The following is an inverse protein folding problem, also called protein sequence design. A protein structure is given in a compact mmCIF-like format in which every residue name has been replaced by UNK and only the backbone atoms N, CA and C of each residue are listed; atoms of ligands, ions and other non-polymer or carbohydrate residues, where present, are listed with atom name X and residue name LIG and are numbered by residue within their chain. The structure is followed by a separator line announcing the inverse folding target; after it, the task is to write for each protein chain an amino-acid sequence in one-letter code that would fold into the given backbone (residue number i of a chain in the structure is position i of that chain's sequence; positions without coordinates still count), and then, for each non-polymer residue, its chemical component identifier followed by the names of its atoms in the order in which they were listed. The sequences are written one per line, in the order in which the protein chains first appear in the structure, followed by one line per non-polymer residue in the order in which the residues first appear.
data_IF_591876474759
#
_entry.id   IF_591876474759
#
_cell.length_a   1.000
_cell.length_b   1.000
_cell.length_c   1.000
_cell.angle_alpha   90.00
_cell.angle_beta   90.00
_cell.angle_gamma   90.00
#
_symmetry.space_group_name_H-M   'P 1'
#
loop_
_entity.id
_entity.type
_entity.pdbx_description
1 polymer ?
#
# COMPACT_ATOMS: atom_id res chain seq x y z
N UNK A 1 -10.62 19.50 22.35
CA UNK A 1 -10.82 18.51 21.58
C UNK A 1 -10.71 17.79 20.19
N UNK A 2 -10.35 16.88 20.44
CA UNK A 2 -9.30 16.32 19.17
C UNK A 2 -10.13 16.69 17.25
N UNK A 3 -9.53 17.38 16.72
CA UNK A 3 -10.60 17.68 15.21
C UNK A 3 -10.30 16.44 14.54
N UNK A 4 -11.29 15.43 14.51
CA UNK A 4 -11.05 14.15 13.76
C UNK A 4 -11.85 14.37 12.11
N UNK A 5 -12.92 15.84 12.40
CA UNK A 5 -13.37 16.15 11.53
C UNK A 5 -12.17 16.62 10.51
N UNK A 6 -11.19 16.51 10.07
CA UNK A 6 -9.77 17.18 9.78
C UNK A 6 -9.37 16.10 9.02
N UNK A 7 -9.66 14.72 8.93
CA UNK A 7 -8.94 13.70 7.97
C UNK A 7 -10.21 13.46 7.56
N UNK A 8 -9.34 13.06 6.17
CA UNK A 8 -10.20 12.39 5.12
C UNK A 8 -9.81 10.94 4.71
N UNK A 9 -10.81 9.96 4.21
CA UNK A 9 -10.46 8.61 4.75
C UNK A 9 -10.93 8.16 3.26
N UNK A 10 -9.82 7.50 2.55
CA UNK A 10 -10.38 6.54 1.13
C UNK A 10 -10.73 5.37 1.41
N UNK A 11 -11.61 4.63 0.69
CA UNK A 11 -11.26 3.21 1.32
C UNK A 11 -12.00 2.46 0.34
N UNK A 12 -11.12 1.16 0.25
CA UNK A 12 -11.36 0.28 -1.10
C UNK A 12 -11.26 -0.86 -0.12
N UNK A 13 -11.65 -1.97 -0.96
CA UNK A 13 -12.13 -3.94 -1.00
C UNK A 13 -11.41 -4.33 -1.44
N UNK A 14 -10.71 -5.41 -1.36
CA UNK A 14 -10.18 -6.47 -2.30
C UNK A 14 -10.98 -7.98 -1.78
N UNK A 15 -11.12 -8.33 -3.06
CA UNK A 15 -12.64 -10.06 -2.36
C UNK A 15 -11.03 -10.62 -2.72
N UNK A 16 -10.99 -10.96 -1.87
CA UNK A 16 -9.51 -12.61 -1.62
C UNK A 16 -10.17 -12.76 -0.51
N UNK A 17 -10.42 -14.50 -0.54
CA UNK A 17 -11.00 -15.45 0.67
C UNK A 17 -10.67 -15.72 1.67
N UNK A 18 -9.75 -15.38 1.68
CA UNK A 18 -8.65 -15.84 2.76
C UNK A 18 -8.00 -14.68 4.06
N UNK A 19 -8.02 -14.05 5.36
CA UNK A 19 -6.96 -13.39 5.37
C UNK A 19 -5.32 -13.22 5.02
N UNK A 20 -5.03 -12.36 4.88
CA UNK A 20 -3.88 -12.35 3.88
C UNK A 20 -2.81 -11.52 4.69
N UNK A 21 -3.18 -10.43 4.96
CA UNK A 21 -2.05 -9.40 5.23
C UNK A 21 -2.80 -8.41 5.66
N UNK A 22 -1.77 -7.66 7.04
CA UNK A 22 -2.04 -6.83 7.72
C UNK A 22 -0.84 -5.47 7.65
N UNK A 23 -1.61 -4.10 7.64
CA UNK A 23 0.19 -3.30 7.75
C UNK A 23 -1.18 -1.90 8.34
N UNK A 24 -0.22 -1.27 8.92
CA UNK A 24 -0.64 0.09 9.61
C UNK A 24 1.03 0.98 9.39
N UNK A 25 0.82 1.84 8.07
CA UNK A 25 2.09 2.22 7.85
C UNK A 25 1.75 3.95 7.67
N UNK A 26 2.52 4.85 7.91
CA UNK A 26 2.47 6.55 7.63
C UNK A 26 4.00 6.81 6.93
N UNK A 27 3.73 7.17 5.37
CA UNK A 27 4.68 7.73 4.78
C UNK A 27 4.39 9.12 3.83
N UNK A 28 4.98 9.77 3.29
CA UNK A 28 5.21 10.78 2.37
C UNK A 28 4.64 10.14 1.17
N UNK A 29 4.04 10.84 0.35
CA UNK A 29 3.51 10.75 -0.75
C UNK A 29 4.57 11.31 -1.92
N UNK A 30 5.57 12.34 -1.54
CA UNK A 30 6.40 12.67 -2.32
C UNK A 30 6.72 14.21 -3.20
N UNK A 31 4.72 14.36 -3.03
CA UNK A 31 4.16 15.65 -3.34
C UNK A 31 4.06 16.57 -2.34
N UNK A 32 4.76 18.09 -2.73
CA UNK A 32 4.39 19.16 -1.73
C UNK A 32 3.53 19.62 -2.16
N UNK A 33 2.74 19.63 -0.77
CA UNK A 33 1.58 20.76 -0.41
C UNK A 33 2.19 22.15 0.05
N UNK A 34 1.37 23.08 -1.00
CA UNK A 34 1.77 24.51 -0.72
C UNK A 34 1.13 24.48 0.67
N UNK A 35 -0.24 24.34 0.79
CA UNK A 35 -1.33 24.86 1.30
C UNK A 35 -0.38 24.27 3.26
N UNK A 36 0.34 23.58 3.40
CA UNK A 36 0.73 23.14 4.41
C UNK A 36 2.58 23.46 4.55
N UNK A 37 2.88 23.75 3.14
CA UNK A 37 4.96 23.98 2.94
C UNK A 37 5.33 23.22 3.46
N UNK A 38 5.06 22.15 2.47
CA UNK A 38 5.63 20.29 3.21
C UNK A 38 5.42 19.75 2.10
N UNK A 39 5.49 18.37 2.57
CA UNK A 39 5.20 17.22 1.83
C UNK A 39 3.65 16.44 2.38
N UNK A 40 3.12 15.80 1.46
CA UNK A 40 1.93 15.42 1.94
C UNK A 40 1.98 14.14 2.32
N UNK A 41 1.49 13.62 4.08
CA UNK A 41 1.62 12.81 4.37
C UNK A 41 -0.15 11.56 3.82
N UNK A 42 0.61 10.51 3.82
CA UNK A 42 -0.82 9.59 3.82
C UNK A 42 -0.29 8.37 4.98
N UNK A 43 -1.41 7.98 5.83
CA UNK A 43 -1.87 6.83 6.52
C UNK A 43 -1.96 5.92 5.80
N UNK A 44 -1.67 4.51 5.39
CA UNK A 44 -2.90 3.48 4.90
C UNK A 44 -2.79 2.20 6.59
N UNK A 45 -4.00 1.72 6.48
CA UNK A 45 -4.22 0.73 6.92
C UNK A 45 -4.97 -0.17 6.20
N UNK A 46 -4.44 -1.48 6.22
CA UNK A 46 -4.69 -2.52 5.65
C UNK A 46 -5.11 -3.75 6.31
N UNK A 47 -5.96 -4.25 6.61
CA UNK A 47 -6.31 -5.78 7.44
C UNK A 47 -7.66 -6.26 6.74
N UNK A 48 -7.64 -7.88 7.17
CA UNK A 48 -8.68 -8.49 6.90
C UNK A 48 -10.12 -8.18 8.01
N UNK A 49 -11.06 -8.16 7.10
CA UNK A 49 -12.68 -7.80 7.90
C UNK A 49 -13.40 -8.55 6.96
N UNK A 50 -14.07 -9.80 7.55
CA UNK A 50 -15.52 -10.49 7.08
C UNK A 50 -14.71 -10.62 5.51
N UNK A 51 -14.31 -12.04 5.58
CA UNK A 51 -13.90 -12.80 4.32
C UNK A 51 -13.10 -11.59 3.02
N UNK A 52 -12.44 -10.33 3.41
CA UNK A 52 -12.07 -9.48 2.89
C UNK A 52 -11.07 -8.78 3.23
N UNK A 53 -10.21 -8.02 2.01
CA UNK A 53 -9.40 -6.83 2.65
C UNK A 53 -9.42 -5.83 3.00
N UNK A 54 -9.64 -5.02 3.71
CA UNK A 54 -10.03 -3.94 3.73
C UNK A 54 -8.74 -3.22 3.43
N UNK A 55 -8.97 -2.03 2.96
CA UNK A 55 -7.80 -0.86 2.46
C UNK A 55 -8.08 0.40 2.83
N UNK A 56 -7.64 1.49 3.51
CA UNK A 56 -7.67 2.56 4.23
C UNK A 56 -6.65 3.54 3.90
N UNK A 57 -6.73 4.41 3.46
CA UNK A 57 -5.88 5.56 2.84
C UNK A 57 -6.88 7.10 3.75
N UNK A 58 -5.99 7.23 4.76
CA UNK A 58 -5.83 8.44 5.54
C UNK A 58 -4.76 9.53 5.92
N UNK A 59 -6.11 10.97 5.34
CA UNK A 59 -4.60 12.23 5.51
C UNK A 59 -5.45 12.86 5.86
N UNK A 60 -5.08 14.44 5.64
CA UNK A 60 -4.90 15.77 6.13
C UNK A 60 -6.22 16.07 5.33
N UNK A 61 -7.17 16.75 5.60
CA UNK A 61 -7.89 17.94 4.40
C UNK A 61 -7.24 18.32 3.51
N UNK A 62 -6.40 19.64 4.08
CA UNK A 62 -4.96 19.82 3.94
C UNK A 62 -4.38 19.59 2.64
N UNK A 63 -4.11 18.04 2.92
CA UNK A 63 -3.33 17.20 1.74
C UNK A 63 -4.00 16.54 0.87
N UNK A 64 -5.45 16.61 0.32
CA UNK A 64 -6.53 16.00 -0.25
C UNK A 64 -6.17 15.86 -1.31
N UNK A 65 -5.75 16.98 -2.09
CA UNK A 65 -5.49 17.07 -3.43
C UNK A 65 -4.18 16.39 -4.20
N UNK A 66 -3.22 16.61 -3.42
CA UNK A 66 -2.16 15.96 -3.43
C UNK A 66 -2.26 14.20 -3.06
N UNK A 67 -2.93 13.97 -2.59
CA UNK A 67 -2.92 12.19 -2.07
C UNK A 67 -4.29 11.68 -3.00
N UNK A 68 -5.15 12.68 -3.44
CA UNK A 68 -6.13 12.07 -4.81
C UNK A 68 -5.33 12.08 -5.73
N UNK A 69 -4.34 12.94 -5.90
CA UNK A 69 -2.92 13.03 -7.47
C UNK A 69 -2.19 12.08 -6.97
N UNK A 70 -2.35 11.57 -5.89
CA UNK A 70 -0.99 10.75 -5.87
C UNK A 70 -1.59 8.83 -6.12
N UNK A 71 -3.15 9.03 -5.77
CA UNK A 71 -3.87 7.62 -5.44
C UNK A 71 -4.15 7.50 -6.98
N UNK A 72 -4.23 8.51 -8.00
CA UNK A 72 -4.55 8.15 -9.30
C UNK A 72 -3.13 7.70 -10.12
N UNK A 73 -2.61 8.35 -9.62
CA UNK A 73 -1.10 8.12 -10.43
C UNK A 73 -0.73 6.63 -10.17
N UNK A 74 -1.37 6.19 -8.96
CA UNK A 74 -0.70 4.54 -8.46
C UNK A 74 -1.74 4.26 -8.97
N UNK A 75 -2.58 3.76 -10.03
CA UNK A 75 -3.85 3.77 -10.11
C UNK A 75 -4.88 2.85 -8.92
N UNK A 76 -5.04 3.50 -8.00
CA UNK A 76 -5.91 2.79 -6.69
C UNK A 76 -7.43 2.77 -6.85
N UNK A 77 -7.31 3.64 -7.95
CA UNK A 77 -9.06 4.03 -8.35
C UNK A 77 -9.32 2.73 -9.51
N UNK A 78 -8.39 1.75 -10.01
CA UNK A 78 -8.97 0.79 -10.80
C UNK A 78 -8.52 -0.64 -9.95
N UNK A 79 -10.06 -1.11 -9.86
CA UNK A 79 -10.48 -1.86 -8.90
C UNK A 79 -9.56 -3.80 -8.95
N UNK A 80 -9.20 -3.49 -10.38
CA UNK A 80 -8.86 -5.04 -10.85
C UNK A 80 -7.32 -4.78 -10.82
N UNK A 81 -6.54 -3.48 -10.90
CA UNK A 81 -4.76 -3.21 -10.14
C UNK A 81 -4.83 -3.32 -9.34
N UNK A 82 -5.53 -2.67 -8.01
CA UNK A 82 -5.39 -2.23 -6.67
C UNK A 82 -4.85 -3.63 -6.10
N UNK A 83 -4.74 -4.66 -5.91
CA UNK A 83 -4.25 -5.66 -5.18
C UNK A 83 -2.69 -5.66 -5.60
N UNK A 84 -2.26 -5.69 -6.70
CA UNK A 84 -0.99 -4.98 -7.58
C UNK A 84 -0.09 -3.89 -7.27
N UNK A 85 -0.89 -2.84 -7.01
CA UNK A 85 -1.01 -1.36 -7.10
C UNK A 85 -0.45 -1.46 -5.53
N UNK A 86 -1.18 -2.21 -4.74
CA UNK A 86 -1.24 -2.27 -3.25
C UNK A 86 0.27 -2.82 -2.71
N UNK A 87 0.35 -3.98 -3.38
CA UNK A 87 1.37 -4.66 -2.95
C UNK A 87 3.13 -4.38 -3.30
N UNK A 88 3.18 -3.62 -4.52
CA UNK A 88 4.19 -2.61 -4.89
C UNK A 88 4.13 -1.59 -3.78
N UNK A 89 2.71 -0.97 -3.20
CA UNK A 89 3.34 0.35 -2.58
C UNK A 89 3.91 -0.16 -1.02
N UNK A 90 3.24 -1.15 -0.42
CA UNK A 90 3.25 -1.88 0.82
C UNK A 90 5.23 -2.17 0.73
N UNK A 91 5.78 -2.96 -0.38
CA UNK A 91 6.75 -3.40 -0.08
C UNK A 91 8.06 -2.14 -0.80
N UNK A 92 7.64 -1.17 -1.06
CA UNK A 92 8.51 0.24 -1.55
C UNK A 92 7.86 1.23 -0.11
N UNK A 93 7.20 1.65 0.67
CA UNK A 93 6.56 2.33 1.23
C UNK A 93 6.55 2.22 2.61
N UNK A 94 5.97 0.39 2.97
CA UNK A 94 5.85 0.69 4.34
C UNK A 94 6.96 -0.38 5.23
N UNK A 95 8.24 -0.15 6.35
CA UNK A 95 8.43 -0.60 6.92
C UNK A 95 8.45 -1.94 7.29
N UNK A 96 7.42 -2.44 7.70
CA UNK A 96 6.92 -3.51 7.94
C UNK A 96 5.68 -3.85 7.50
N UNK A 97 5.16 -5.18 7.48
CA UNK A 97 3.64 -5.92 7.49
C UNK A 97 3.94 -6.77 8.23
N UNK A 98 2.15 -7.87 8.43
CA UNK A 98 2.70 -8.75 8.77
C UNK A 98 1.56 -9.91 7.74
N UNK A 99 1.89 -11.15 7.17
CA UNK A 99 1.55 -11.64 6.42
C UNK A 99 0.77 -12.84 7.12
N UNK A 100 -0.12 -13.65 6.48
CA UNK A 100 -0.65 -14.89 6.74
C UNK A 100 0.61 -16.26 6.80
N UNK A 101 1.33 -16.52 7.55
CA UNK A 101 1.89 -18.12 7.28
C UNK A 101 1.37 -19.05 6.28
N UNK A 102 -0.33 -19.60 6.22
CA UNK A 102 -0.75 -20.20 4.84
C UNK A 102 -0.65 -19.29 3.62
N UNK A 103 -0.40 -18.53 3.56
CA UNK A 103 0.06 -17.17 2.07
C UNK A 103 1.36 -17.99 2.03
N UNK A 104 2.13 -17.18 2.67
CA UNK A 104 3.37 -17.20 2.79
C UNK A 104 4.40 -18.30 2.25
N UNK A 105 3.85 -19.35 3.03
CA UNK A 105 3.81 -20.86 2.59
C UNK A 105 3.85 -21.28 1.39
N UNK A 106 2.82 -20.86 0.68
CA UNK A 106 2.57 -20.55 -0.57
C UNK A 106 3.65 -20.01 -2.13
N UNK A 107 4.30 -19.61 -1.63
CA UNK A 107 4.87 -18.61 -2.42
C UNK A 107 6.52 -19.32 -3.16
N UNK A 108 6.50 -19.32 -3.84
CA UNK A 108 7.71 -20.15 -4.75
C UNK A 108 9.19 -19.24 -4.20
N UNK A 109 10.07 -20.32 -4.16
CA UNK A 109 11.17 -19.36 -3.79
C UNK A 109 11.63 -17.96 -4.58
N UNK A 110 11.42 -18.20 -5.89
CA UNK A 110 12.19 -16.91 -6.52
C UNK A 110 10.69 -16.00 -6.52
N UNK A 111 9.42 -16.34 -6.04
CA UNK A 111 8.74 -14.89 -5.37
C UNK A 111 9.55 -14.16 -4.00
N UNK A 112 10.06 -15.04 -3.30
CA UNK A 112 10.43 -14.67 -1.65
C UNK A 112 11.76 -13.99 -2.35
N UNK A 113 12.55 -14.21 -3.17
CA UNK A 113 14.03 -13.73 -3.62
C UNK A 113 13.27 -12.37 -4.08
N UNK A 114 12.72 -12.24 -5.29
CA UNK A 114 12.03 -10.74 -5.91
C UNK A 114 11.95 -9.80 -4.79
N UNK A 115 10.99 -10.38 -3.96
CA UNK A 115 10.20 -9.50 -3.09
C UNK A 115 11.14 -9.41 -1.94
N UNK A 116 12.02 -9.50 -1.53
CA UNK A 116 13.43 -9.14 -0.70
C UNK A 116 14.05 -8.60 -1.25
N UNK A 117 14.81 -8.75 -2.88
CA UNK A 117 15.82 -7.61 -3.13
C UNK A 117 14.89 -6.56 -3.49
N UNK A 118 13.36 -6.45 -3.77
CA UNK A 118 12.83 -5.03 -4.00
C UNK A 118 12.64 -4.82 -3.10
N UNK A 119 11.86 -5.14 -1.64
CA UNK A 119 12.08 -4.52 -0.45
C UNK A 119 13.36 -3.88 -0.46
N UNK A 120 14.67 -4.74 -0.30
CA UNK A 120 15.57 -3.84 0.22
C UNK A 120 16.46 -3.01 -0.54
N UNK A 121 15.82 -2.94 -2.43
CA UNK A 121 16.64 -1.61 -3.11
C UNK A 121 15.90 -0.57 -2.75
N UNK A 122 14.31 -0.89 -2.93
CA UNK A 122 13.29 0.38 -2.26
C UNK A 122 13.88 1.01 -1.28
N UNK A 123 14.49 0.91 -0.69
CA UNK A 123 15.56 1.69 0.53
C UNK A 123 16.26 2.20 -0.28
N UNK A 124 17.00 2.01 -1.31
CA UNK A 124 18.24 2.60 -1.81
C UNK A 124 17.90 3.66 -2.84
N UNK A 125 16.88 3.19 -3.76
CA UNK A 125 16.22 3.44 -5.21
C UNK A 125 14.82 4.04 -5.14
N UNK A 126 14.34 5.08 -4.29
CA UNK A 126 12.89 5.14 -3.83
C UNK A 126 12.40 5.66 -5.67
N UNK A 127 13.33 5.69 -6.61
CA UNK A 127 12.51 5.79 -7.81
C UNK A 127 12.44 4.32 -8.72
N UNK A 128 12.98 3.24 -7.94
CA UNK A 128 13.08 1.86 -8.39
C UNK A 128 11.29 1.57 -9.01
N UNK A 129 11.12 0.99 -10.26
CA UNK A 129 9.91 0.78 -10.70
C UNK A 129 10.16 -0.43 -11.54
N UNK A 130 9.78 -1.66 -10.71
CA UNK A 130 10.24 -3.14 -11.49
C UNK A 130 8.87 -3.20 -11.30
N UNK A 131 8.71 -3.89 -13.09
CA UNK A 131 7.00 -4.44 -12.86
C UNK A 131 7.46 -6.29 -13.27
N UNK A 132 7.18 -7.02 -12.36
CA UNK A 132 7.48 -8.19 -11.83
C UNK A 132 6.42 -8.84 -11.14
N UNK A 133 5.27 -9.52 -11.64
CA UNK A 133 4.31 -10.10 -11.16
C UNK A 133 4.25 -10.83 -9.74
N UNK A 134 5.35 -11.50 -9.35
CA UNK A 134 6.22 -12.32 -8.12
C UNK A 134 6.12 -11.03 -7.04
N UNK A 135 6.12 -9.28 -7.56
CA UNK A 135 5.78 -8.52 -6.23
C UNK A 135 4.79 -8.34 -5.63
N UNK A 136 3.76 -9.75 -6.35
CA UNK A 136 2.20 -9.46 -5.45
C UNK A 136 1.98 -10.50 -3.88
N UNK A 137 1.49 -9.73 -3.14
CA UNK A 137 1.52 -10.25 -1.38
C UNK A 137 0.24 -10.88 -1.67
N UNK A 138 -0.86 -11.37 -2.59
CA UNK A 138 -1.94 -11.91 -2.30
C UNK A 138 -2.20 -13.67 -2.62
N UNK A 139 -0.94 -14.26 -2.85
CA UNK A 139 -1.11 -15.21 -2.40
C UNK A 139 -0.02 -15.49 -3.93
N UNK A 140 0.10 -16.74 -4.62
CA UNK A 140 1.29 -17.50 -5.34
C UNK A 140 0.99 -17.02 -6.38
N UNK A 141 2.13 -16.32 -7.16
CA UNK A 141 2.16 -16.32 -8.54
C UNK A 141 3.04 -17.69 -9.33
N UNK A 142 2.30 -18.14 -10.17
CA UNK A 142 3.54 -19.03 -11.44
C UNK A 142 4.25 -18.56 -11.94
#
# INVERSE_FOLDING_TARGET
MKSWGNIVHYLFEINIESPTLAVSSVFSTDMFSTKTNGLAYIILNVFPLNQKTRVIFSCLKTHRNEIVKYLKKNNFFDLKMLPNSLSKLILKKCENFVMASSVFDTFSQKQIEIIEKFFLFSVIDPDLNINDPRLYLFGRVE
#
